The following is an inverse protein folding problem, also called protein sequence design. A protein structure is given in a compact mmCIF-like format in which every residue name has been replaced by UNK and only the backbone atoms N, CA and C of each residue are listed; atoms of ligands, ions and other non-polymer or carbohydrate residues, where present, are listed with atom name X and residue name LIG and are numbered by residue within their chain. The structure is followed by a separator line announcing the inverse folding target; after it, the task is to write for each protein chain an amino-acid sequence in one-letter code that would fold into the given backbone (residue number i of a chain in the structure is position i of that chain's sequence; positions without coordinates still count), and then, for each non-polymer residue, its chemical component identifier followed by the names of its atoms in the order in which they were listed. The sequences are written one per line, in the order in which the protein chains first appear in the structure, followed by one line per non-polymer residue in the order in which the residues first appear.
data_IF_598790846168
#
_entry.id   IF_598790846168
#
_cell.length_a   1.000
_cell.length_b   1.000
_cell.length_c   1.000
_cell.angle_alpha   90.00
_cell.angle_beta   90.00
_cell.angle_gamma   90.00
#
_symmetry.space_group_name_H-M   'P 1'
#
loop_
_entity.id
_entity.type
_entity.pdbx_description
1 polymer ?
#
# COMPACT_ATOMS: atom_id res chain seq x y z
N UNK A 1 -37.39 11.37 24.03
CA UNK A 1 -36.30 10.16 23.24
C UNK A 1 -35.02 11.63 22.25
N UNK A 2 -34.83 12.17 22.92
CA UNK A 2 -34.31 13.08 22.00
C UNK A 2 -32.44 13.24 22.13
N UNK A 3 -32.15 13.12 23.54
CA UNK A 3 -30.84 13.08 24.04
C UNK A 3 -29.71 12.14 23.14
N UNK A 4 -30.13 10.73 22.79
CA UNK A 4 -29.65 9.55 22.33
C UNK A 4 -29.65 10.33 20.79
N UNK A 5 -30.38 10.92 20.00
CA UNK A 5 -30.51 10.78 18.45
C UNK A 5 -29.72 12.54 18.51
N UNK A 6 -29.12 13.57 18.99
CA UNK A 6 -28.38 14.41 19.26
C UNK A 6 -27.35 14.06 19.46
N UNK A 7 -27.00 12.95 20.53
CA UNK A 7 -25.60 12.42 21.11
C UNK A 7 -25.34 11.99 19.15
N UNK A 8 -26.11 10.85 18.80
CA UNK A 8 -25.37 9.77 17.95
C UNK A 8 -25.12 11.24 16.82
N UNK A 9 -26.11 11.93 16.10
CA UNK A 9 -25.65 13.19 15.35
C UNK A 9 -24.24 13.86 15.92
N UNK A 10 -24.36 14.36 16.98
CA UNK A 10 -23.09 14.98 17.64
C UNK A 10 -21.85 14.16 16.99
N UNK A 11 -22.20 12.79 17.65
CA UNK A 11 -21.13 11.76 17.50
C UNK A 11 -20.36 11.83 15.93
N UNK A 12 -21.10 11.44 15.15
CA UNK A 12 -21.28 11.86 13.42
C UNK A 12 -20.26 12.73 13.22
N UNK A 13 -20.86 13.78 13.63
CA UNK A 13 -20.67 15.47 12.89
C UNK A 13 -18.71 15.58 13.43
N UNK A 14 -18.49 15.12 14.80
CA UNK A 14 -17.54 15.56 15.74
C UNK A 14 -16.29 14.31 15.04
N UNK A 15 -16.63 13.32 15.13
CA UNK A 15 -15.69 12.01 13.51
C UNK A 15 -15.09 12.99 12.44
N UNK A 16 -16.69 13.63 11.58
CA UNK A 16 -16.58 13.91 10.61
C UNK A 16 -15.59 15.30 10.56
N UNK A 17 -15.66 16.22 11.55
CA UNK A 17 -14.94 17.30 12.02
C UNK A 17 -13.11 16.59 12.07
N UNK A 18 -13.14 16.02 13.26
CA UNK A 18 -11.57 15.20 13.38
C UNK A 18 -11.11 14.86 11.86
N UNK A 19 -11.85 13.72 11.05
CA UNK A 19 -11.30 13.48 10.13
C UNK A 19 -10.83 14.75 8.88
N UNK A 20 -11.54 15.60 8.82
CA UNK A 20 -11.59 16.86 8.13
C UNK A 20 -10.46 17.95 8.32
N UNK A 21 -10.55 18.22 9.87
CA UNK A 21 -9.57 19.00 10.50
C UNK A 21 -7.92 17.58 10.19
N UNK A 22 -7.95 16.65 10.20
CA UNK A 22 -6.87 15.95 10.10
C UNK A 22 -6.47 15.80 8.77
N UNK A 23 -7.17 16.01 7.72
CA UNK A 23 -7.09 15.85 6.26
C UNK A 23 -6.61 17.65 5.93
N UNK A 24 -7.08 18.72 6.11
CA UNK A 24 -6.40 19.89 6.35
C UNK A 24 -5.11 19.81 6.94
N UNK A 25 -5.04 19.50 8.18
CA UNK A 25 -3.07 19.06 8.90
C UNK A 25 -2.11 18.69 7.95
N UNK A 26 -3.00 17.60 7.06
CA UNK A 26 -2.29 16.80 6.23
C UNK A 26 -1.75 18.23 4.73
N UNK A 27 -2.80 18.65 4.14
CA UNK A 27 -2.75 19.30 3.17
C UNK A 27 -1.81 20.20 3.69
N UNK A 28 -1.90 20.87 4.56
CA UNK A 28 -1.04 22.65 4.91
C UNK A 28 0.37 21.80 5.03
N UNK A 29 0.53 20.62 5.20
CA UNK A 29 2.50 19.85 5.12
C UNK A 29 2.97 20.16 4.46
N UNK A 30 2.24 20.00 2.63
CA UNK A 30 2.60 19.73 1.20
C UNK A 30 2.66 20.76 0.44
N UNK A 31 1.67 22.00 0.97
CA UNK A 31 2.48 22.98 0.43
C UNK A 31 3.57 24.21 0.83
N UNK A 32 4.33 24.11 2.02
CA UNK A 32 5.58 24.71 2.36
C UNK A 32 6.61 23.66 1.94
N UNK A 33 6.46 22.29 1.86
CA UNK A 33 7.34 21.48 1.48
C UNK A 33 7.49 21.37 -0.50
N UNK A 34 6.32 22.30 -0.52
CA UNK A 34 6.18 21.65 -2.77
C UNK A 34 6.30 20.92 -2.93
N UNK A 35 5.53 19.91 -1.87
CA UNK A 35 5.62 18.24 -2.21
C UNK A 35 4.03 18.19 -3.08
N UNK A 36 3.84 17.18 -4.09
CA UNK A 36 2.30 16.68 -4.63
C UNK A 36 1.93 15.38 -4.03
N UNK A 37 1.04 15.08 -3.43
CA UNK A 37 0.64 14.13 -3.03
C UNK A 37 0.48 13.05 -4.15
N UNK A 38 0.80 11.68 -4.02
CA UNK A 38 0.84 10.86 -5.38
C UNK A 38 -0.47 10.96 -6.17
N UNK A 39 -1.92 11.07 -5.57
CA UNK A 39 -3.11 11.49 -6.30
C UNK A 39 -3.34 12.29 -6.74
N UNK A 40 -2.68 13.78 -6.70
CA UNK A 40 -3.02 14.95 -7.20
C UNK A 40 -1.60 15.34 -8.73
N UNK A 41 -0.77 14.34 -8.37
CA UNK A 41 0.23 14.07 -9.52
C UNK A 41 -0.34 13.81 -10.95
N UNK A 42 -0.06 14.82 -11.41
CA UNK A 42 -0.68 14.72 -13.46
C UNK A 42 0.50 13.82 -13.87
N UNK A 43 0.82 13.08 -14.76
CA UNK A 43 1.55 12.35 -15.40
C UNK A 43 0.92 11.76 -16.98
N UNK A 44 1.16 13.28 -17.26
CA UNK A 44 0.44 13.54 -18.64
C UNK A 44 1.99 13.81 -19.15
N UNK A 45 2.48 13.25 -20.86
CA UNK A 45 3.29 13.22 -21.28
C UNK A 45 2.75 13.79 -22.86
N UNK A 46 3.52 15.21 -23.07
CA UNK A 46 3.12 15.30 -24.02
C UNK A 46 3.85 14.65 -25.52
N UNK A 47 2.24 14.59 -25.99
CA UNK A 47 2.49 13.54 -27.85
C UNK A 47 3.12 14.54 -28.97
N UNK A 48 3.28 15.67 -29.03
CA UNK A 48 4.11 16.56 -29.31
C UNK A 48 5.52 16.01 -30.16
N UNK A 49 6.18 16.21 -31.28
CA UNK A 49 7.98 15.84 -31.22
C UNK A 49 9.07 16.81 -30.42
N UNK A 50 8.12 17.79 -29.39
CA UNK A 50 9.22 18.19 -28.90
C UNK A 50 9.93 17.27 -27.30
N UNK A 51 9.48 16.20 -27.24
CA UNK A 51 9.44 15.54 -26.22
C UNK A 51 11.11 14.96 -25.73
N UNK A 52 11.64 15.06 -26.64
CA UNK A 52 13.12 14.68 -27.04
C UNK A 52 13.70 16.05 -26.14
N UNK A 53 13.41 17.18 -26.20
CA UNK A 53 14.07 18.35 -25.68
C UNK A 53 14.11 18.35 -24.57
N UNK A 54 15.32 18.13 -23.93
CA UNK A 54 15.30 18.66 -21.95
C UNK A 54 14.61 20.22 -21.30
N UNK A 55 14.95 20.83 -22.78
CA UNK A 55 14.59 22.00 -22.03
C UNK A 55 12.84 21.83 -22.06
N UNK A 56 12.18 21.74 -23.33
CA UNK A 56 10.89 21.48 -23.38
C UNK A 56 10.23 20.86 -21.88
N UNK A 57 10.71 19.98 -22.07
CA UNK A 57 10.31 18.47 -21.36
C UNK A 57 10.30 19.08 -19.64
N UNK A 58 11.42 20.00 -19.12
CA UNK A 58 11.89 21.03 -18.28
C UNK A 58 10.10 21.93 -18.09
N UNK A 59 10.11 22.74 -19.22
CA UNK A 59 8.95 23.07 -18.74
C UNK A 59 7.61 22.56 -19.03
N UNK A 60 7.53 21.74 -19.38
CA UNK A 60 6.54 21.00 -19.44
C UNK A 60 5.96 19.95 -17.92
N UNK A 61 6.71 19.93 -17.54
CA UNK A 61 7.01 19.57 -16.32
C UNK A 61 6.48 20.66 -15.31
N UNK A 62 7.33 21.28 -15.00
CA UNK A 62 7.15 22.45 -14.70
C UNK A 62 5.85 23.35 -14.39
N UNK A 63 4.93 23.59 -15.79
CA UNK A 63 3.61 23.53 -15.53
C UNK A 63 2.42 22.98 -15.04
N UNK A 64 2.73 21.37 -15.36
CA UNK A 64 2.12 20.22 -15.07
C UNK A 64 2.21 20.53 -13.07
N UNK A 65 3.59 20.16 -12.48
CA UNK A 65 3.71 20.61 -11.10
C UNK A 65 2.90 22.18 -11.01
N UNK A 66 3.12 22.93 -11.34
CA UNK A 66 2.19 24.40 -10.76
C UNK A 66 0.81 23.91 -11.03
N UNK A 67 0.13 23.45 -12.20
CA UNK A 67 -1.43 22.99 -12.04
C UNK A 67 -1.31 22.16 -10.71
N UNK A 68 -0.35 20.79 -10.54
CA UNK A 68 -0.63 19.83 -8.89
C UNK A 68 -0.86 20.64 -7.85
N UNK A 69 0.00 22.00 -7.91
CA UNK A 69 -0.24 22.71 -6.53
C UNK A 69 -1.47 23.66 -6.85
N UNK A 70 -1.88 24.36 -7.71
CA UNK A 70 -2.69 24.98 -7.65
C UNK A 70 -4.40 24.31 -7.20
N UNK A 71 -4.28 22.33 -7.97
CA UNK A 71 -5.43 21.56 -7.72
C UNK A 71 -5.25 21.54 -5.64
N UNK A 72 -3.96 21.75 -5.05
CA UNK A 72 -3.53 21.27 -4.12
C UNK A 72 -4.45 22.30 -2.88
N UNK A 73 -4.49 23.87 -3.76
CA UNK A 73 -4.63 24.76 -3.08
C UNK A 73 -6.46 25.11 -2.93
N UNK A 74 -6.83 24.80 -4.06
CA UNK A 74 -8.12 24.46 -4.23
C UNK A 74 -8.65 23.69 -3.30
N UNK A 75 -8.51 22.24 -3.15
CA UNK A 75 -8.95 21.29 -2.29
C UNK A 75 -8.32 22.25 -0.57
N UNK A 76 -7.71 22.59 -0.68
CA UNK A 76 -7.21 23.30 0.77
C UNK A 76 -8.39 24.14 1.24
N UNK A 77 -8.94 25.26 0.08
CA UNK A 77 -9.99 26.13 0.35
C UNK A 77 -11.18 25.34 0.84
N UNK A 78 -11.51 24.56 -0.43
CA UNK A 78 -12.66 23.77 -0.20
C UNK A 78 -12.64 22.76 1.21
N UNK A 79 -12.14 22.40 1.74
CA UNK A 79 -11.98 21.43 2.68
C UNK A 79 -11.73 21.88 4.39
N UNK A 80 -11.33 23.69 3.94
CA UNK A 80 -11.58 24.45 5.33
C UNK A 80 -12.73 25.25 5.32
N UNK A 81 -13.47 25.05 3.78
CA UNK A 81 -14.81 25.89 3.98
C UNK A 81 -16.01 24.73 4.28
N UNK A 82 -15.56 23.39 4.19
CA UNK A 82 -16.00 22.25 4.97
C UNK A 82 -16.15 22.09 5.81
N UNK A 83 -14.85 22.41 6.90
CA UNK A 83 -14.20 22.33 8.15
C UNK A 83 -15.21 23.59 8.63
N UNK A 84 -15.32 24.52 8.85
CA UNK A 84 -16.28 25.99 9.28
C UNK A 84 -17.30 25.32 9.47
N UNK A 85 -18.39 24.61 8.08
CA UNK A 85 -19.50 24.79 8.00
C UNK A 85 -20.10 23.24 9.07
N UNK A 86 -18.90 22.23 9.53
CA UNK A 86 -19.04 21.46 9.96
C UNK A 86 -18.68 21.56 11.64
N UNK A 87 -17.96 22.76 12.21
CA UNK A 87 -17.71 23.60 13.13
C UNK A 87 -19.05 24.19 13.30
N UNK A 88 -19.88 24.87 12.20
CA UNK A 88 -21.12 25.84 13.11
C UNK A 88 -22.16 24.75 12.84
N UNK A 89 -22.11 23.35 12.54
CA UNK A 89 -23.33 22.66 12.41
C UNK A 89 -23.12 21.79 14.01
N UNK A 90 -21.95 21.67 14.87
CA UNK A 90 -21.96 20.82 15.50
C UNK A 90 -22.41 22.33 16.70
N UNK A 91 -21.78 23.47 16.43
CA UNK A 91 -21.91 24.60 17.40
C UNK A 91 -23.47 25.18 17.79
N UNK A 92 -24.09 24.66 16.58
CA UNK A 92 -26.01 25.04 16.74
C UNK A 92 -26.85 24.20 17.16
N UNK A 93 -26.40 22.32 16.88
CA UNK A 93 -26.59 21.22 17.66
C UNK A 93 -26.40 21.64 19.16
N UNK A 94 -25.34 22.08 20.03
CA UNK A 94 -24.90 22.57 21.16
C UNK A 94 -25.71 23.32 21.52
N UNK A 95 -25.97 24.40 20.90
CA UNK A 95 -26.72 25.69 21.35
C UNK A 95 -28.45 25.65 21.07
N UNK A 96 -28.41 24.44 20.88
CA UNK A 96 -30.07 24.14 20.77
C UNK A 96 -30.82 23.57 22.48
N UNK A 97 -31.82 24.28 22.50
CA UNK A 97 -31.93 24.47 23.76
C UNK A 97 -32.55 23.07 24.74
N UNK A 98 -32.70 22.20 23.40
CA UNK A 98 -33.60 20.87 23.77
C UNK A 98 -32.14 19.71 23.86
N UNK A 99 -31.26 20.13 24.07
CA UNK A 99 -29.95 19.06 25.18
C UNK A 99 -30.26 19.48 26.26
N UNK A 100 -30.83 18.51 27.61
CA UNK A 100 -30.69 18.67 28.73
C UNK A 100 -29.57 19.01 29.06
N UNK A 101 -29.56 20.60 29.82
CA UNK A 101 -28.32 20.73 30.18
C UNK A 101 -27.25 19.89 31.86
N UNK A 102 -27.79 18.46 32.05
CA UNK A 102 -27.93 17.59 32.73
C UNK A 102 -26.86 16.68 31.83
N UNK A 103 -27.47 16.45 30.33
CA UNK A 103 -26.87 15.61 29.93
C UNK A 103 -25.91 16.15 29.18
N UNK A 104 -25.21 17.66 28.80
CA UNK A 104 -24.41 18.18 27.99
C UNK A 104 -22.90 17.45 28.57
N UNK A 105 -22.65 17.88 29.91
CA UNK A 105 -21.29 17.39 30.94
C UNK A 105 -21.09 15.69 30.34
N UNK A 106 -21.78 14.98 30.05
CA UNK A 106 -21.35 13.46 29.84
C UNK A 106 -21.39 13.14 28.43
N UNK A 107 -22.12 13.67 27.41
CA UNK A 107 -22.00 14.01 25.92
C UNK A 107 -20.29 14.54 26.03
N UNK A 108 -20.20 15.48 26.35
CA UNK A 108 -18.54 16.25 26.09
C UNK A 108 -17.53 15.50 26.44
N UNK A 109 -18.03 14.31 27.71
CA UNK A 109 -16.84 13.92 28.46
C UNK A 109 -16.31 12.58 27.03
N UNK A 110 -18.04 11.82 26.70
CA UNK A 110 -17.59 10.64 25.93
C UNK A 110 -17.13 11.19 23.99
N UNK A 111 -17.33 12.53 24.38
CA UNK A 111 -16.63 13.16 22.44
C UNK A 111 -15.45 13.20 23.05
N UNK A 112 -14.69 13.55 23.71
CA UNK A 112 -13.22 13.67 23.96
C UNK A 112 -12.32 12.27 24.41
N UNK A 113 -13.04 11.09 24.89
CA UNK A 113 -12.94 10.08 24.46
C UNK A 113 -12.34 9.87 23.45
N UNK A 114 -12.99 9.83 22.26
CA UNK A 114 -13.66 9.49 20.74
C UNK A 114 -12.47 10.60 19.93
N UNK A 115 -12.12 11.53 20.57
CA UNK A 115 -11.20 12.65 19.91
C UNK A 115 -9.93 11.75 20.44
N UNK A 116 -9.58 11.69 21.92
CA UNK A 116 -8.09 10.98 22.05
C UNK A 116 -8.17 9.89 21.32
N UNK A 117 -9.10 8.89 20.87
CA UNK A 117 -8.83 7.77 19.80
C UNK A 117 -8.40 7.63 18.56
N UNK A 118 -9.44 8.18 18.20
CA UNK A 118 -9.15 9.19 16.44
C UNK A 118 -7.94 9.84 16.10
N UNK A 119 -7.31 10.58 17.33
CA UNK A 119 -5.94 11.88 17.36
C UNK A 119 -4.95 9.97 17.17
N UNK A 120 -5.09 9.10 17.73
CA UNK A 120 -4.00 8.10 18.44
C UNK A 120 -3.64 7.50 16.93
N UNK A 121 -5.14 7.27 16.20
CA UNK A 121 -4.97 6.24 15.12
C UNK A 121 -4.48 6.99 13.73
N UNK A 122 -4.77 8.53 13.89
CA UNK A 122 -4.64 9.13 12.69
C UNK A 122 -3.11 9.88 12.72
N UNK A 123 -2.16 9.79 13.79
CA UNK A 123 -0.84 10.51 13.54
C UNK A 123 -0.21 9.26 12.71
N UNK A 124 -0.09 7.86 13.41
CA UNK A 124 0.40 7.37 12.98
C UNK A 124 0.54 6.74 11.29
N UNK A 125 -0.59 6.89 10.37
CA UNK A 125 -1.23 6.67 9.58
C UNK A 125 -0.84 8.19 8.67
N UNK A 126 -0.79 9.28 9.31
CA UNK A 126 -0.08 10.50 8.94
C UNK A 126 1.37 10.33 8.15
N UNK A 127 2.32 10.25 9.54
CA UNK A 127 3.98 9.67 9.05
C UNK A 127 4.04 9.13 8.22
N UNK A 128 3.40 7.70 8.15
CA UNK A 128 3.99 6.69 6.86
C UNK A 128 3.21 7.44 5.67
N UNK A 129 1.87 7.96 5.98
CA UNK A 129 2.11 8.88 3.91
C UNK A 129 2.56 9.67 3.59
N UNK A 130 3.16 10.38 4.71
CA UNK A 130 3.93 12.02 4.55
C UNK A 130 5.37 11.35 3.99
N UNK A 131 5.85 10.43 4.79
CA UNK A 131 7.16 9.61 4.09
C UNK A 131 6.78 9.03 2.86
N UNK A 132 6.09 8.56 2.47
CA UNK A 132 5.88 7.61 1.13
C UNK A 132 5.96 8.71 0.22
N UNK A 133 5.10 9.95 0.07
CA UNK A 133 4.90 10.94 -0.94
C UNK A 133 6.65 11.45 -0.87
N UNK A 134 6.68 12.22 0.31
CA UNK A 134 8.06 12.99 0.13
C UNK A 134 9.13 12.03 -0.38
N UNK A 135 9.45 10.69 -0.32
CA UNK A 135 10.38 9.51 -1.19
C UNK A 135 10.14 9.68 -2.63
N UNK A 136 8.81 9.99 -2.91
CA UNK A 136 8.49 9.52 -4.72
C UNK A 136 8.67 11.16 -5.38
N UNK A 137 8.58 12.07 -4.27
CA UNK A 137 9.00 13.31 -4.69
C UNK A 137 11.21 14.03 -5.03
N UNK A 138 11.37 12.79 -4.01
CA UNK A 138 12.82 13.04 -4.92
C UNK A 138 13.34 11.83 -5.56
N UNK A 139 12.42 10.92 -5.45
CA UNK A 139 12.89 10.01 -6.96
C UNK A 139 12.53 10.77 -8.16
N UNK A 140 11.33 11.66 -8.43
CA UNK A 140 11.12 11.90 -9.66
C UNK A 140 12.42 13.32 -9.97
N UNK A 141 12.99 13.97 -8.91
CA UNK A 141 13.61 15.19 -8.93
C UNK A 141 15.43 14.58 -9.64
N UNK A 142 15.46 12.50 -9.66
CA UNK A 142 16.48 11.90 -9.44
C UNK A 142 16.59 11.80 -11.57
N UNK A 143 15.08 11.21 -11.53
CA UNK A 143 14.95 10.78 -12.99
C UNK A 143 15.01 11.84 -13.68
N UNK A 144 14.83 13.30 -13.36
CA UNK A 144 15.57 14.36 -14.14
C UNK A 144 16.92 14.54 -14.18
N UNK A 145 17.76 14.14 -13.59
CA UNK A 145 19.08 14.48 -13.97
C UNK A 145 19.64 13.13 -14.44
N UNK A 146 19.40 12.15 -14.25
CA UNK A 146 20.20 11.02 -14.84
C UNK A 146 19.32 10.17 -16.30
N UNK A 147 19.08 10.62 -17.12
CA UNK A 147 18.60 9.95 -18.25
C UNK A 147 19.81 9.17 -19.17
N UNK A 148 20.62 9.16 -18.79
CA UNK A 148 22.00 8.02 -19.23
C UNK A 148 22.06 7.12 -18.11
N UNK A 149 21.65 6.44 -17.61
CA UNK A 149 22.06 4.48 -17.41
C UNK A 149 20.90 4.01 -17.02
N UNK A 150 20.52 2.79 -17.43
CA UNK A 150 19.68 1.24 -17.26
C UNK A 150 18.34 1.42 -16.01
N UNK A 151 17.95 0.39 -16.84
CA UNK A 151 16.96 -0.72 -16.60
C UNK A 151 17.33 -0.56 -14.72
N UNK A 152 16.67 -0.08 -13.78
CA UNK A 152 16.40 -0.60 -12.18
C UNK A 152 15.26 -0.85 -12.35
N UNK A 153 14.96 -2.19 -12.66
CA UNK A 153 14.07 -3.35 -12.29
C UNK A 153 13.69 -2.67 -10.29
N UNK A 154 13.29 -2.15 -9.80
CA UNK A 154 13.27 -1.98 -8.56
C UNK A 154 12.44 -3.04 -7.79
N UNK A 155 12.98 -4.45 -6.95
CA UNK A 155 12.72 -5.31 -6.69
C UNK A 155 11.55 -4.58 -5.09
N UNK A 156 10.42 -5.02 -5.51
CA UNK A 156 9.43 -4.90 -4.84
C UNK A 156 9.76 -5.58 -3.03
N UNK A 157 10.78 -5.08 -2.38
CA UNK A 157 10.73 -5.94 -1.29
C UNK A 157 9.36 -6.16 -0.60
N UNK A 158 8.40 -7.34 -0.69
CA UNK A 158 7.29 -7.74 0.16
C UNK A 158 8.07 -7.91 1.70
N UNK A 159 7.85 -7.45 2.60
CA UNK A 159 8.49 -7.13 3.83
C UNK A 159 7.58 -8.55 4.30
N UNK A 160 8.07 -9.49 4.87
CA UNK A 160 7.72 -11.04 5.19
C UNK A 160 8.28 -10.58 6.98
N UNK A 161 6.70 -10.50 7.27
CA UNK A 161 7.11 -10.01 8.39
C UNK A 161 7.32 -11.34 10.11
N UNK A 162 8.86 -11.89 10.07
CA UNK A 162 9.85 -12.59 10.31
C UNK A 162 8.51 -12.58 12.53
N UNK A 163 8.23 -13.24 12.42
CA UNK A 163 8.07 -13.36 14.01
C UNK A 163 9.43 -14.03 14.52
N UNK A 164 9.91 -13.47 15.43
CA UNK A 164 11.19 -13.75 15.94
C UNK A 164 10.82 -15.16 17.58
N UNK A 165 11.23 -15.73 17.05
CA UNK A 165 11.09 -16.76 18.48
C UNK A 165 12.52 -16.38 19.22
N UNK A 166 11.70 -16.11 20.53
CA UNK A 166 13.15 -15.64 21.31
C UNK A 166 13.84 -17.64 21.70
N UNK A 167 15.27 -17.48 21.22
CA UNK A 167 16.10 -18.63 21.53
C UNK A 167 17.37 -17.73 21.87
N UNK A 168 18.17 -18.70 23.06
CA UNK A 168 18.67 -17.94 24.16
C UNK A 168 20.29 -18.10 23.87
N UNK A 169 21.25 -17.30 24.24
CA UNK A 169 22.30 -16.92 24.23
C UNK A 169 23.45 -18.54 24.51
N UNK A 170 24.37 -18.66 23.52
CA UNK A 170 26.06 -19.00 24.15
C UNK A 170 26.76 -18.16 23.07
N UNK A 171 27.82 -17.84 23.68
CA UNK A 171 28.57 -17.05 23.88
C UNK A 171 29.88 -17.54 22.53
N UNK A 172 30.66 -17.40 21.48
CA UNK A 172 31.88 -17.11 21.41
C UNK A 172 32.68 -16.30 20.20
N UNK A 173 33.23 -15.24 20.47
CA UNK A 173 34.52 -14.43 19.94
C UNK A 173 34.16 -14.10 18.73
N UNK A 174 35.05 -13.00 17.89
CA UNK A 174 34.72 -12.57 15.95
C UNK A 174 36.13 -12.83 15.70
N UNK A 175 36.07 -13.14 14.15
CA UNK A 175 36.69 -13.07 13.75
C UNK A 175 36.12 -12.31 11.79
N UNK A 176 37.26 -11.80 10.92
CA UNK A 176 36.72 -10.79 10.40
C UNK A 176 36.43 -10.86 8.88
N UNK A 177 35.07 -9.80 8.10
CA UNK A 177 34.46 -10.35 7.04
C UNK A 177 35.30 -10.86 5.98
N UNK A 178 35.14 -11.91 5.63
CA UNK A 178 34.84 -12.76 4.28
C UNK A 178 34.06 -12.37 3.15
N UNK A 179 33.98 -11.28 2.55
CA UNK A 179 32.91 -10.71 2.04
C UNK A 179 31.84 -11.77 1.14
N UNK A 180 31.26 -12.38 1.51
CA UNK A 180 30.37 -13.34 0.51
C UNK A 180 30.00 -12.85 -1.04
N UNK A 181 30.74 -13.78 -1.87
CA UNK A 181 30.46 -13.72 -3.49
C UNK A 181 29.34 -14.10 -3.33
N UNK A 182 27.87 -13.58 -4.19
CA UNK A 182 26.76 -14.51 -4.07
C UNK A 182 27.32 -14.82 -5.85
N UNK A 183 27.68 -15.95 -5.85
CA UNK A 183 27.63 -17.00 -7.25
C UNK A 183 26.15 -17.42 -7.80
N UNK A 184 26.48 -16.61 -8.71
CA UNK A 184 24.87 -16.84 -9.50
C UNK A 184 24.87 -18.58 -9.99
N UNK A 185 24.09 -19.23 -10.08
CA UNK A 185 23.83 -20.67 -11.11
C UNK A 185 24.35 -20.62 -12.56
N UNK A 186 24.15 -19.76 -12.84
CA UNK A 186 24.26 -19.24 -14.57
C UNK A 186 25.91 -19.63 -14.53
N UNK A 187 26.73 -18.60 -13.74
CA UNK A 187 27.99 -18.29 -14.03
C UNK A 187 29.04 -19.47 -13.12
N UNK A 188 28.23 -20.76 -12.46
CA UNK A 188 28.71 -21.75 -12.31
C UNK A 188 28.44 -22.70 -13.64
N UNK A 189 27.26 -22.80 -14.18
CA UNK A 189 27.03 -23.48 -14.86
C UNK A 189 28.25 -23.11 -16.54
N UNK A 190 28.52 -21.74 -16.78
CA UNK A 190 29.60 -21.44 -17.81
C UNK A 190 30.90 -21.84 -17.55
N UNK A 191 31.62 -21.92 -16.19
CA UNK A 191 32.47 -22.58 -15.97
C UNK A 191 32.69 -24.26 -16.27
N UNK A 192 31.47 -24.73 -16.32
CA UNK A 192 31.74 -26.34 -16.36
C UNK A 192 31.64 -26.11 -17.72
N UNK A 193 31.19 -25.15 -18.56
CA UNK A 193 31.61 -25.90 -19.71
C UNK A 193 32.20 -25.59 -20.65
N UNK A 194 33.61 -24.20 -20.17
CA UNK A 194 34.60 -24.15 -20.47
C UNK A 194 36.12 -24.57 -19.57
N UNK A 195 35.54 -25.73 -18.97
CA UNK A 195 36.68 -27.27 -18.06
C UNK A 195 37.33 -25.80 -17.29
N UNK A 196 37.65 -25.41 -16.79
CA UNK A 196 38.60 -24.67 -16.09
C UNK A 196 38.30 -24.83 -14.79
N UNK A 197 39.07 -26.05 -13.52
CA UNK A 197 39.42 -26.79 -12.35
C UNK A 197 38.24 -27.42 -11.17
N UNK A 198 38.93 -28.25 -10.68
CA UNK A 198 38.28 -28.95 -9.37
C UNK A 198 37.62 -28.27 -8.53
N UNK A 199 36.30 -27.52 -8.80
CA UNK A 199 35.45 -27.02 -7.95
C UNK A 199 34.08 -28.58 -7.78
N UNK A 200 34.19 -29.46 -8.16
CA UNK A 200 33.20 -30.41 -8.07
C UNK A 200 32.36 -30.96 -7.41
N UNK A 201 32.85 -31.36 -6.08
CA UNK A 201 31.76 -31.91 -5.30
C UNK A 201 30.93 -31.00 -4.59
N UNK A 202 31.33 -29.43 -4.35
CA UNK A 202 30.55 -28.43 -3.98
C UNK A 202 29.17 -28.11 -4.62
N UNK A 203 29.47 -28.08 -5.91
CA UNK A 203 28.42 -27.50 -6.82
C UNK A 203 27.03 -28.70 -6.78
N UNK A 204 27.31 -30.16 -6.66
CA UNK A 204 26.80 -31.20 -6.75
C UNK A 204 25.75 -31.41 -5.43
N UNK A 205 26.32 -30.54 -4.16
CA UNK A 205 25.82 -30.96 -2.75
C UNK A 205 24.89 -30.02 -2.53
N UNK A 206 25.29 -28.84 -3.23
CA UNK A 206 25.07 -27.40 -3.59
C UNK A 206 23.17 -27.91 -4.05
N UNK A 207 23.31 -28.61 -5.20
CA UNK A 207 22.32 -29.07 -6.12
C UNK A 207 21.08 -29.53 -5.14
N UNK A 208 21.87 -30.95 -4.66
CA UNK A 208 21.01 -31.50 -3.88
C UNK A 208 20.35 -31.08 -2.74
N UNK A 209 21.01 -30.20 -2.43
CA UNK A 209 20.63 -29.45 -0.93
C UNK A 209 19.33 -27.80 -1.42
N UNK A 210 19.57 -27.76 -2.61
CA UNK A 210 18.57 -26.71 -2.90
C UNK A 210 17.04 -27.53 -3.68
N UNK A 211 17.38 -28.94 -4.38
CA UNK A 211 16.22 -29.72 -4.39
C UNK A 211 15.56 -30.85 -3.36
N UNK A 212 16.39 -31.07 -2.08
CA UNK A 212 15.99 -31.36 -0.93
C UNK A 212 15.06 -29.89 -0.41
N UNK A 213 15.52 -28.60 -0.23
CA UNK A 213 14.56 -27.68 0.37
C UNK A 213 13.36 -27.34 -0.82
N UNK A 214 13.36 -27.59 -1.92
CA UNK A 214 11.88 -27.13 -2.99
C UNK A 214 11.16 -28.31 -2.52
N UNK A 215 11.62 -30.14 -1.95
CA UNK A 215 10.72 -31.05 -2.18
C UNK A 215 9.98 -30.57 -0.56
N UNK A 216 10.88 -30.15 0.23
CA UNK A 216 10.08 -29.80 1.78
C UNK A 216 9.29 -28.22 1.73
N UNK A 217 9.46 -27.60 0.60
CA UNK A 217 8.90 -25.97 0.44
C UNK A 217 7.35 -26.76 -0.31
N UNK A 218 7.37 -27.81 -0.91
CA UNK A 218 6.44 -27.89 -1.73
C UNK A 218 5.06 -28.27 -0.85
N UNK A 219 5.12 -28.76 0.41
CA UNK A 219 4.21 -29.56 0.86
C UNK A 219 3.81 -27.94 1.49
N UNK A 220 4.23 -27.03 2.49
CA UNK A 220 4.18 -25.60 2.25
C UNK A 220 3.35 -25.00 1.48
N UNK A 221 3.87 -24.91 0.34
CA UNK A 221 3.01 -24.39 -0.92
C UNK A 221 1.70 -24.97 -1.19
N UNK A 222 1.73 -26.06 -1.24
CA UNK A 222 0.09 -26.87 -1.38
C UNK A 222 -0.53 -26.38 -0.23
N UNK A 223 -0.29 -26.58 0.83
CA UNK A 223 -1.32 -26.20 2.09
C UNK A 223 -1.45 -24.63 1.93
N UNK A 224 -0.57 -23.52 1.75
CA UNK A 224 -1.01 -22.85 1.48
C UNK A 224 -1.46 -22.38 0.35
N UNK A 225 -1.40 -23.06 -0.73
CA UNK A 225 -2.70 -22.72 -1.71
C UNK A 225 -4.29 -23.46 -1.47
N UNK A 226 -4.12 -24.63 -0.79
CA UNK A 226 -5.65 -24.98 -0.28
C UNK A 226 -6.27 -23.88 0.43
N UNK A 227 -5.34 -23.51 1.45
CA UNK A 227 -5.86 -22.68 2.10
C UNK A 227 -6.61 -21.01 1.46
N UNK A 228 -5.80 -21.32 0.44
CA UNK A 228 -6.38 -19.49 -0.21
C UNK A 228 -7.04 -19.85 -0.96
N UNK A 229 -7.86 -21.02 -1.68
CA UNK A 229 -8.81 -21.48 -2.50
C UNK A 229 -10.26 -21.49 -1.51
N UNK A 230 -9.70 -21.71 -0.41
CA UNK A 230 -11.03 -21.95 0.86
C UNK A 230 -11.26 -21.20 1.23
N UNK A 231 -10.39 -19.75 1.37
CA UNK A 231 -10.44 -18.30 1.78
C UNK A 231 -11.31 -17.77 0.74
N UNK A 232 -11.01 -17.72 -0.18
CA UNK A 232 -11.40 -17.27 -1.98
C UNK A 232 -12.79 -18.06 -2.26
N UNK A 233 -13.25 -18.94 -1.86
CA UNK A 233 -14.52 -19.72 -1.87
C UNK A 233 -15.17 -18.93 -0.94
N UNK A 234 -15.14 -19.16 0.14
CA UNK A 234 -15.71 -18.39 1.45
C UNK A 234 -16.10 -17.14 1.02
N UNK A 235 -15.10 -16.51 0.89
CA UNK A 235 -14.99 -15.04 0.82
C UNK A 235 -16.52 -14.68 -0.48
N UNK A 236 -16.32 -15.23 -1.47
CA UNK A 236 -17.43 -15.31 -3.06
C UNK A 236 -18.80 -15.89 -2.38
N UNK A 237 -19.06 -16.86 -1.80
CA UNK A 237 -20.40 -17.50 -1.23
C UNK A 237 -20.76 -16.70 -0.11
N UNK A 238 -19.99 -16.09 1.09
CA UNK A 238 -20.32 -15.18 1.78
C UNK A 238 -21.03 -13.55 1.30
N UNK A 239 -20.56 -13.61 -0.02
CA UNK A 239 -20.93 -11.94 -0.50
C UNK A 239 -21.65 -12.32 -2.00
N UNK A 240 -22.17 -13.69 -2.00
CA UNK A 240 -22.95 -14.14 -3.24
C UNK A 240 -24.59 -13.74 -3.01
N UNK A 241 -24.85 -12.87 -2.95
CA UNK A 241 -26.76 -12.80 -3.17
C UNK A 241 -27.81 -13.70 -3.96
N UNK A 242 -28.38 -14.01 -3.15
CA UNK A 242 -29.42 -15.00 -4.35
C UNK A 242 -30.27 -14.27 -4.86
N UNK A 243 -30.24 -14.12 -6.22
CA UNK A 243 -30.74 -13.86 -7.28
C UNK A 243 -31.43 -14.90 -7.99
N UNK A 244 -32.89 -14.70 -8.61
CA UNK A 244 -33.88 -15.33 -8.90
C UNK A 244 -33.65 -14.56 -10.31
N UNK A 245 -33.76 -15.95 -11.49
CA UNK A 245 -33.29 -15.38 -12.62
C UNK A 245 -34.82 -15.91 -13.49
N UNK A 246 -35.00 -14.69 -14.51
CA UNK A 246 -36.53 -14.66 -15.84
C UNK A 246 -36.09 -15.20 -16.94
N UNK A 247 -37.15 -15.27 -17.55
CA UNK A 247 -36.72 -16.13 -18.94
C UNK A 247 -36.63 -14.99 -19.90
N UNK A 248 -35.16 -14.89 -20.24
CA UNK A 248 -34.47 -13.70 -21.04
C UNK A 248 -33.20 -12.68 -20.65
N UNK A 249 -33.16 -13.34 -19.42
CA UNK A 249 -31.60 -12.72 -18.45
C UNK A 249 -30.21 -13.51 -19.19
N UNK A 250 -29.59 -12.42 -19.15
CA UNK A 250 -28.03 -13.14 -19.96
C UNK A 250 -27.52 -13.28 -18.82
N UNK A 251 -27.56 -14.80 -18.14
CA UNK A 251 -26.23 -15.10 -17.35
C UNK A 251 -24.82 -15.75 -18.01
N UNK A 252 -23.80 -15.21 -17.60
CA UNK A 252 -22.00 -15.34 -18.00
C UNK A 252 -22.12 -16.57 -17.44
N UNK A 253 -21.93 -17.78 -18.46
CA UNK A 253 -20.99 -18.97 -17.77
C UNK A 253 -19.76 -18.71 -17.99
N UNK A 254 -19.40 -18.97 -16.96
CA UNK A 254 -17.47 -19.51 -17.17
C UNK A 254 -17.60 -21.12 -17.24
N UNK A 255 -17.07 -21.42 -18.60
CA UNK A 255 -17.22 -22.72 -18.77
C UNK A 255 -15.67 -22.98 -18.38
N UNK A 256 -15.36 -24.11 -17.82
CA UNK A 256 -14.01 -24.56 -17.59
C UNK A 256 -13.51 -24.93 -19.23
N UNK A 257 -12.79 -23.95 -19.92
CA UNK A 257 -11.98 -24.66 -20.96
C UNK A 257 -10.81 -25.81 -20.84
N UNK A 258 -11.46 -26.59 -21.53
CA UNK A 258 -9.99 -28.05 -21.80
C UNK A 258 -8.32 -27.56 -21.91
N UNK A 259 -8.07 -26.04 -22.48
CA UNK A 259 -6.73 -25.95 -22.62
C UNK A 259 -6.30 -25.54 -21.22
N UNK A 260 -7.19 -25.76 -20.22
CA UNK A 260 -6.48 -25.30 -18.37
C UNK A 260 -6.29 -26.87 -17.86
N UNK A 261 -7.03 -27.90 -18.44
CA UNK A 261 -6.51 -29.01 -18.05
C UNK A 261 -4.70 -29.48 -17.51
N UNK A 262 -4.23 -29.51 -19.17
CA UNK A 262 -3.61 -29.59 -19.05
C UNK A 262 -2.35 -29.27 -18.30
N UNK A 263 -2.08 -28.85 -17.23
CA UNK A 263 -1.11 -28.03 -16.51
C UNK A 263 -1.09 -28.59 -14.76
N UNK A 264 -2.00 -29.79 -14.74
CA UNK A 264 -1.97 -30.61 -13.29
C UNK A 264 -1.38 -32.01 -13.47
N UNK A 265 -1.33 -32.46 -14.78
CA UNK A 265 -0.68 -33.84 -14.68
C UNK A 265 0.76 -33.82 -15.10
N UNK A 266 1.72 -32.65 -15.30
CA UNK A 266 3.16 -32.22 -15.44
C UNK A 266 3.48 -32.51 -14.04
N UNK A 267 3.04 -32.31 -12.92
CA UNK A 267 3.00 -32.64 -11.50
C UNK A 267 2.91 -33.88 -10.55
N UNK A 268 2.62 -35.49 -11.62
CA UNK A 268 2.33 -36.21 -11.18
C UNK A 268 3.70 -37.19 -11.79
N UNK A 269 4.32 -36.90 -12.26
CA UNK A 269 5.25 -37.46 -13.18
C UNK A 269 7.01 -37.03 -12.71
N UNK A 270 7.15 -36.49 -11.77
CA UNK A 270 8.65 -36.67 -11.01
C UNK A 270 8.07 -37.07 -9.50
#
# INVERSE_FOLDING_TARGET
MDSALHFKKLRSLTKKKLQTEHHLSNLKKYIPSRTVPKGLNIKVSPQAPGHKSKRFMSRWNEILFNCSIQLLQLLLSFTTTNYKQIVNEISDIINDSNISRDDLPIIKRRLADIEKIELSKHKEKQRNKFQRDKIHTVYLNQDMNDINTTNHKVPRKRKFKRRKQKTESIVSSPQPAARKIVIMPITILCGLFTGEDEIHRSVIEHVITICDRLADMSGVVKENLSHRKEKTKAWYYNRARFREFEPGDEVLLLLPSEASKNNTDALSRI
#
